data_IF_888494570785
#
_entry.id   IF_888494570785
#
_cell.length_a   1.000
_cell.length_b   1.000
_cell.length_c   1.000
_cell.angle_alpha   90.00
_cell.angle_beta   90.00
_cell.angle_gamma   90.00
#
_symmetry.space_group_name_H-M   'P 1'
#
loop_
_entity.id
_entity.type
_entity.pdbx_description
1 polymer ?
#
# COMPACT_ATOMS: atom_id res chain seq x y z
N UNK A 1 3.95 -24.52 -6.49
CA UNK A 1 3.50 -23.63 -5.59
C UNK A 1 4.37 -23.66 -4.56
N UNK A 2 5.36 -22.83 -4.00
CA UNK A 2 5.69 -22.67 -2.62
C UNK A 2 4.63 -23.20 -2.15
N UNK A 3 4.59 -23.71 -1.01
CA UNK A 3 3.22 -24.40 0.21
C UNK A 3 3.17 -22.63 1.16
N UNK A 4 1.74 -22.14 0.77
CA UNK A 4 1.71 -21.32 2.19
C UNK A 4 1.65 -19.78 0.70
N UNK A 5 1.47 -19.38 -0.26
CA UNK A 5 1.85 -18.18 -1.05
C UNK A 5 0.29 -17.94 -2.02
N UNK A 6 -0.46 -17.30 -1.53
CA UNK A 6 -2.04 -16.88 -1.92
C UNK A 6 -2.14 -15.37 -2.91
N UNK A 7 -2.33 -15.39 -3.74
CA UNK A 7 -2.53 -13.48 -4.80
C UNK A 7 -3.40 -13.08 -3.86
N UNK A 8 -4.27 -13.13 -3.28
CA UNK A 8 -5.32 -12.46 -2.31
C UNK A 8 -4.36 -12.16 -0.93
N UNK A 9 -3.63 -12.63 -0.54
CA UNK A 9 -2.90 -12.84 0.59
C UNK A 9 -1.51 -12.45 0.90
N UNK A 10 -0.73 -12.65 -0.20
CA UNK A 10 0.81 -12.93 0.14
C UNK A 10 1.17 -13.84 0.54
N UNK A 11 2.10 -14.19 0.99
CA UNK A 11 2.51 -15.19 2.11
C UNK A 11 2.38 -14.84 3.25
N UNK A 12 2.08 -15.80 4.35
CA UNK A 12 1.45 -15.90 5.67
C UNK A 12 2.15 -15.31 6.33
N UNK A 13 0.59 -14.37 7.03
CA UNK A 13 1.22 -13.03 7.79
C UNK A 13 1.55 -11.75 7.32
N UNK A 14 1.38 -11.65 5.72
CA UNK A 14 1.71 -10.45 5.28
C UNK A 14 0.31 -9.21 5.44
N UNK A 15 -0.92 -9.65 4.95
CA UNK A 15 -2.13 -9.10 5.61
C UNK A 15 -2.08 -8.25 7.02
N UNK A 16 -1.40 -9.24 8.03
CA UNK A 16 -1.41 -8.32 9.22
C UNK A 16 -0.44 -7.81 9.49
N UNK A 17 0.95 -8.26 8.76
CA UNK A 17 2.06 -7.06 8.54
C UNK A 17 1.60 -5.60 8.27
N UNK A 18 1.12 -5.73 6.68
CA UNK A 18 0.47 -5.11 5.83
C UNK A 18 -0.72 -3.88 7.12
N UNK A 19 -1.32 -4.61 7.86
CA UNK A 19 -2.40 -3.63 8.37
C UNK A 19 -1.64 -3.20 9.89
N UNK A 20 -0.10 -3.74 10.40
CA UNK A 20 0.62 -3.25 11.33
C UNK A 20 1.33 -1.70 10.57
N UNK A 21 1.53 -1.79 9.17
CA UNK A 21 2.43 -0.99 8.92
C UNK A 21 1.61 0.43 8.73
N UNK A 22 0.19 -0.09 7.88
CA UNK A 22 -0.84 1.11 7.96
C UNK A 22 -1.43 2.19 9.49
N UNK A 23 -0.90 1.63 10.41
CA UNK A 23 -1.12 2.10 11.75
C UNK A 23 -0.15 2.41 12.43
N UNK A 24 1.11 2.39 11.53
CA UNK A 24 2.34 3.04 11.93
C UNK A 24 2.00 4.39 11.35
N UNK A 25 1.60 4.25 10.18
CA UNK A 25 1.49 5.38 8.65
C UNK A 25 0.20 6.04 9.83
N UNK A 26 -0.45 5.72 10.49
CA UNK A 26 -1.88 6.78 11.14
C UNK A 26 -1.30 7.36 12.51
N UNK A 27 -0.22 6.85 13.19
CA UNK A 27 0.61 7.27 14.32
C UNK A 27 1.88 7.90 14.17
N UNK A 28 2.03 8.44 13.04
CA UNK A 28 3.34 9.27 12.42
C UNK A 28 3.19 10.55 13.18
N UNK A 29 3.98 11.16 13.79
CA UNK A 29 3.76 12.58 14.25
C UNK A 29 4.10 13.54 13.49
N UNK A 30 4.38 13.48 12.25
CA UNK A 30 4.94 14.64 11.62
C UNK A 30 5.17 13.97 9.85
N UNK A 31 5.54 14.86 8.99
CA UNK A 31 5.41 14.35 7.34
C UNK A 31 6.66 13.18 7.01
N UNK A 32 7.80 13.64 7.85
CA UNK A 32 8.98 12.82 7.55
C UNK A 32 8.75 11.46 8.07
N UNK A 33 8.48 11.31 9.38
CA UNK A 33 7.88 10.16 9.95
C UNK A 33 6.82 8.80 9.36
N UNK A 34 5.43 9.81 8.72
CA UNK A 34 4.73 9.27 7.51
C UNK A 34 5.17 8.78 6.73
N UNK A 35 6.36 9.55 5.85
CA UNK A 35 6.63 9.22 4.59
C UNK A 35 7.74 7.53 4.91
N UNK A 36 8.61 7.96 6.01
CA UNK A 36 9.38 6.72 6.57
C UNK A 36 8.49 5.52 6.26
N UNK A 37 7.22 5.59 7.48
CA UNK A 37 6.22 4.62 7.72
C UNK A 37 6.08 4.28 6.12
N UNK A 38 5.30 4.92 5.33
CA UNK A 38 5.08 4.59 3.90
C UNK A 38 6.03 3.96 2.94
N UNK A 39 7.32 4.20 3.17
CA UNK A 39 8.57 3.68 2.55
C UNK A 39 8.65 2.21 3.00
N UNK A 40 8.74 1.69 4.45
CA UNK A 40 8.30 0.47 4.88
C UNK A 40 7.17 0.07 4.80
N UNK A 41 6.07 0.34 4.51
CA UNK A 41 5.07 -0.19 3.81
C UNK A 41 5.30 -0.95 2.45
N UNK A 42 5.96 0.28 1.27
CA UNK A 42 6.50 0.11 -0.21
C UNK A 42 7.57 -1.22 -0.05
N UNK A 43 8.15 -1.26 1.12
CA UNK A 43 9.48 -2.58 1.17
C UNK A 43 8.71 -3.36 1.66
N UNK A 44 7.88 -4.02 2.35
CA UNK A 44 7.03 -4.78 3.06
C UNK A 44 6.22 -5.76 1.93
N UNK A 45 5.64 -4.54 1.16
CA UNK A 45 4.69 -5.56 0.03
C UNK A 45 5.74 -5.58 -1.10
N UNK A 46 6.57 -5.08 -1.43
CA UNK A 46 7.61 -5.45 -2.71
C UNK A 46 8.78 -6.74 -2.29
N UNK A 47 9.02 -6.76 -1.17
CA UNK A 47 9.62 -8.09 0.09
C UNK A 47 8.61 -9.51 -0.18
N UNK A 48 7.24 -9.30 -0.26
CA UNK A 48 6.57 -10.01 -0.52
C UNK A 48 6.20 -10.84 -1.65
N UNK A 49 5.81 -9.81 -2.72
CA UNK A 49 6.39 -9.55 -4.32
C UNK A 49 7.52 -10.60 -4.57
N UNK A 50 8.31 -10.36 -4.35
CA UNK A 50 9.67 -11.09 -4.57
C UNK A 50 9.74 -12.16 -3.92
N UNK A 51 8.85 -12.97 -2.95
CA UNK A 51 8.78 -14.09 -2.43
C UNK A 51 7.77 -14.91 -3.42
N UNK A 52 7.07 -14.46 -4.37
CA UNK A 52 6.08 -14.69 -5.05
C UNK A 52 6.80 -16.32 -5.66
N UNK A 53 6.16 -17.49 -6.21
CA UNK A 53 6.71 -18.29 -6.95
C UNK A 53 6.76 -17.64 -8.41
N UNK A 54 8.07 -17.84 -9.46
CA UNK A 54 8.47 -17.82 -10.95
C UNK A 54 6.74 -17.88 -11.73
N UNK A 55 6.22 -16.88 -12.55
CA UNK A 55 5.40 -17.49 -13.44
C UNK A 55 3.46 -17.37 -12.42
N UNK A 56 3.55 -16.34 -11.60
CA UNK A 56 2.83 -16.41 -10.75
C UNK A 56 1.95 -15.06 -11.14
N UNK A 57 0.94 -14.48 -11.73
CA UNK A 57 0.43 -13.29 -11.76
C UNK A 57 0.97 -11.93 -11.11
N UNK A 58 1.24 -10.78 -12.14
CA UNK A 58 1.61 -9.53 -11.69
C UNK A 58 0.71 -8.95 -10.38
N UNK A 59 -0.73 -9.24 -10.61
CA UNK A 59 -2.08 -8.98 -10.26
C UNK A 59 -2.40 -9.44 -8.68
N UNK A 60 -1.46 -9.51 -8.27
CA UNK A 60 -1.47 -10.04 -6.43
C UNK A 60 -1.54 -9.02 -5.59
N UNK A 61 -2.00 -8.55 -4.30
CA UNK A 61 -2.15 -8.02 -3.26
C UNK A 61 -0.93 -7.34 -2.92
N UNK A 62 -0.12 -7.80 -2.82
CA UNK A 62 1.22 -7.60 -2.27
C UNK A 62 1.94 -6.90 -3.66
N UNK A 63 1.73 -6.78 -4.95
CA UNK A 63 2.37 -6.35 -6.03
C UNK A 63 1.30 -4.62 -6.07
N UNK A 64 0.09 -4.86 -6.18
CA UNK A 64 -0.88 -4.03 -5.95
C UNK A 64 -0.54 -2.77 -4.39
N UNK A 65 -0.15 -3.49 -3.59
CA UNK A 65 0.50 -2.84 -2.42
C UNK A 65 1.40 -2.01 -2.78
N UNK A 66 2.69 -2.60 -3.12
CA UNK A 66 3.69 -1.95 -3.70
C UNK A 66 3.92 -0.80 -4.38
N UNK A 67 2.96 -0.82 -5.52
CA UNK A 67 2.83 -0.13 -6.41
C UNK A 67 2.27 1.29 -5.56
N UNK A 68 0.84 0.81 -5.36
CA UNK A 68 0.18 1.81 -4.20
C UNK A 68 0.94 2.71 -3.21
N UNK A 69 1.84 2.50 -2.53
CA UNK A 69 2.77 2.57 -1.17
C UNK A 69 3.75 3.86 -2.55
N UNK A 70 4.38 3.00 -3.27
CA UNK A 70 5.59 3.82 -3.92
C UNK A 70 4.58 4.99 -4.50
N UNK A 71 3.70 4.43 -4.80
CA UNK A 71 2.99 6.41 -5.82
C UNK A 71 3.09 7.32 -4.54
N UNK A 72 2.27 6.67 -3.35
CA UNK A 72 2.09 8.18 -2.45
C UNK A 72 3.45 8.36 -1.41
N UNK A 73 4.63 7.84 -1.27
CA UNK A 73 5.94 8.11 -1.29
C UNK A 73 6.61 9.18 -2.48
N UNK A 74 6.44 8.55 -3.25
CA UNK A 74 6.88 9.44 -4.50
C UNK A 74 6.15 11.21 -5.20
N UNK A 75 4.87 10.89 -3.90
CA UNK A 75 3.85 12.46 -3.74
C UNK A 75 4.66 13.52 -2.75
N UNK A 76 4.98 12.47 -1.98
CA UNK A 76 5.65 13.05 -1.25
C UNK A 76 7.49 14.00 -1.47
N UNK A 77 8.35 13.50 -2.33
CA UNK A 77 9.41 13.50 -3.22
C UNK A 77 9.11 14.01 -4.56
N UNK A 78 8.15 14.49 -5.07
CA UNK A 78 8.14 15.09 -5.71
C UNK A 78 8.56 16.40 -5.50
N UNK A 79 8.81 17.50 -6.80
CA UNK A 79 9.39 19.07 -7.33
C UNK A 79 8.22 19.29 -6.02
N UNK A 80 9.10 20.00 -4.97
CA UNK A 80 8.33 20.94 -4.20
C UNK A 80 8.43 20.61 -2.38
N UNK A 81 8.93 19.02 -2.64
CA UNK A 81 9.20 18.59 -1.68
C UNK A 81 9.88 19.36 -0.09
N UNK A 82 9.39 19.86 0.57
CA UNK A 82 9.09 20.46 1.81
C UNK A 82 8.83 21.35 2.08
N UNK A 83 7.43 21.53 0.97
CA UNK A 83 6.89 22.76 1.13
C UNK A 83 5.53 22.61 1.85
N UNK A 84 5.13 23.14 2.29
CA UNK A 84 4.35 23.04 3.71
C UNK A 84 2.86 22.70 2.83
N UNK A 85 2.43 23.24 1.94
CA UNK A 85 0.80 22.54 1.29
C UNK A 85 0.89 21.28 0.65
N UNK A 86 2.31 21.15 -0.14
CA UNK A 86 2.27 19.87 -0.82
C UNK A 86 2.63 18.31 0.32
N UNK A 87 3.32 18.95 1.13
CA UNK A 87 3.86 17.94 2.24
C UNK A 87 2.25 17.62 2.91
N UNK A 88 1.80 18.19 3.48
CA UNK A 88 0.17 18.54 4.09
C UNK A 88 -0.96 17.15 2.99
N UNK A 89 -0.81 17.74 2.11
CA UNK A 89 -1.78 16.92 1.13
C UNK A 89 -0.70 15.69 0.65
N UNK A 90 0.12 15.10 0.19
CA UNK A 90 0.46 14.12 0.53
C UNK A 90 0.68 13.16 2.07
N UNK A 91 0.64 14.11 3.10
CA UNK A 91 0.43 13.19 4.29
C UNK A 91 -1.52 12.79 4.19
N UNK A 92 -1.60 13.77 4.10
CA UNK A 92 -3.24 13.55 4.32
C UNK A 92 -4.11 12.13 3.34
N UNK A 93 -3.41 12.11 2.15
CA UNK A 93 -3.32 11.12 0.92
C UNK A 93 -2.62 9.37 1.27
N UNK A 94 -1.72 9.44 2.30
CA UNK A 94 -0.95 7.97 2.98
C UNK A 94 -2.18 8.02 3.75
N UNK A 95 -2.35 9.10 4.83
CA UNK A 95 -3.43 8.54 5.82
C UNK A 95 -4.65 8.22 5.41
N UNK A 96 -5.12 8.52 4.42
CA UNK A 96 -6.27 7.79 4.02
C UNK A 96 -5.97 6.64 3.17
N UNK A 97 -5.30 6.49 2.32
CA UNK A 97 -5.07 5.00 2.30
C UNK A 97 -4.85 4.21 3.10
N UNK A 98 -3.98 4.42 4.63
CA UNK A 98 -4.11 3.64 5.20
C UNK A 98 -5.12 2.97 6.32
N UNK A 99 -6.07 4.42 6.21
CA UNK A 99 -7.77 4.34 7.06
C UNK A 99 -8.30 3.11 6.28
N UNK A 100 -8.33 3.78 5.06
CA UNK A 100 -9.32 2.55 3.96
C UNK A 100 -8.29 1.13 3.65
N UNK A 101 -7.58 0.87 3.65
CA UNK A 101 -7.07 -0.17 4.09
C UNK A 101 -7.58 -1.13 5.10
N UNK A 102 -7.06 -0.50 6.09
CA UNK A 102 -7.85 -0.79 8.03
C UNK A 102 -9.01 -1.72 7.63
N UNK A 103 -10.24 -0.37 7.14
CA UNK A 103 -11.62 -0.83 7.03
C UNK A 103 -11.54 -1.65 6.22
N UNK A 104 -10.97 -1.69 4.86
CA UNK A 104 -11.87 -3.00 4.11
C UNK A 104 -10.77 -4.28 4.62
N UNK A 105 -9.72 -4.51 5.05
CA UNK A 105 -9.44 -5.86 5.72
C UNK A 105 -10.72 -6.28 6.81
N UNK A 106 -11.39 -5.08 7.51
CA UNK A 106 -12.29 -5.65 8.67
C UNK A 106 -13.57 -6.03 8.16
N UNK A 107 -13.80 -5.63 6.58
CA UNK A 107 -14.73 -5.35 6.30
C UNK A 107 -15.86 -7.09 5.68
N UNK A 108 -16.71 -7.41 6.53
CA UNK A 108 -17.40 -8.44 6.16
C UNK A 108 -17.74 -8.86 4.35
N UNK A 109 -17.93 -7.53 3.79
CA UNK A 109 -17.98 -7.39 2.03
C UNK A 109 -17.24 -8.07 1.66
N UNK A 110 -17.60 -9.67 0.81
CA UNK A 110 -16.81 -10.39 -0.26
C UNK A 110 -15.70 -9.69 -1.07
N UNK A 111 -14.85 -9.00 -1.53
CA UNK A 111 -14.08 -8.66 -2.37
C UNK A 111 -13.24 -7.13 -1.87
N UNK A 112 -14.18 -7.08 -0.95
CA UNK A 112 -14.12 -5.37 -0.12
C UNK A 112 -12.38 -4.65 -0.72
N UNK A 113 -11.22 -5.96 -0.59
CA UNK A 113 -9.74 -5.80 -0.55
C UNK A 113 -9.57 -5.75 -2.09
N UNK A 114 -10.16 -6.24 -2.73
CA UNK A 114 -9.96 -6.01 -4.26
C UNK A 114 -10.25 -4.99 -5.07
N UNK A 115 -11.51 -4.19 -4.62
CA UNK A 115 -11.93 -3.82 -5.18
C UNK A 115 -11.36 -1.77 -4.56
N UNK A 116 -10.80 -2.09 -3.15
CA UNK A 116 -9.87 -1.45 -2.58
C UNK A 116 -8.83 -1.19 -3.66
N UNK A 117 -7.84 -2.15 -3.85
CA UNK A 117 -6.37 -2.22 -4.24
C UNK A 117 -6.81 -1.10 -5.97
N UNK A 118 -8.09 -2.05 -6.84
CA UNK A 118 -8.42 -2.00 -8.39
C UNK A 118 -8.50 -0.10 -8.46
N UNK A 119 -9.60 0.34 -7.30
CA UNK A 119 -9.60 1.89 -6.87
C UNK A 119 -8.54 2.61 -7.08
N UNK A 120 -7.36 2.26 -5.92
CA UNK A 120 -6.05 2.78 -6.07
C UNK A 120 -5.35 2.71 -6.84
N UNK A 121 -5.20 1.58 -7.30
CA UNK A 121 -4.48 1.58 -8.64
C UNK A 121 -4.78 2.56 -9.70
N UNK A 122 -5.94 2.44 -9.86
CA UNK A 122 -6.30 2.65 -11.49
C UNK A 122 -6.63 4.46 -11.60
N UNK A 123 -7.58 4.88 -10.40
CA UNK A 123 -8.51 6.29 -9.96
C UNK A 123 -7.47 7.15 -9.59
N UNK A 124 -6.80 6.46 -7.83
CA UNK A 124 -6.27 7.24 -7.15
C UNK A 124 -4.86 7.70 -7.74
N UNK A 125 -3.87 6.32 -8.13
CA UNK A 125 -2.72 6.58 -8.32
C UNK A 125 -2.85 6.96 -9.97
N UNK A 126 -3.46 6.46 -10.84
CA UNK A 126 -3.39 6.59 -12.19
C UNK A 126 -2.68 5.61 -12.87
N UNK A 127 -2.51 4.48 -12.41
CA UNK A 127 -1.55 3.27 -13.50
C UNK A 127 -3.09 2.58 -14.45
N UNK A 128 -2.39 2.42 -15.82
CA UNK A 128 -2.99 1.56 -16.71
C UNK A 128 -3.91 0.19 -16.04
N UNK A 129 -5.33 0.28 -16.91
CA UNK A 129 -5.65 -1.28 -16.67
C UNK A 129 -5.42 -1.88 -17.54
N UNK A 130 -4.72 -3.47 -17.43
CA UNK A 130 -4.56 -4.24 -18.57
C UNK A 130 -5.31 -4.65 -19.58
#
# INVERSE_FOLDING_TARGET
MKAGYYPESGPPGFLAAAAAQARLVLAAGDPDATYEAGLDFAGLAGRALGAAPAGEPIADFPAALSWIWGSLTDEMDAPGRGAPDQGAAAVRHMRRAATEWLEVLGSPVPGAVAAYLDRWLHEECGYERP
#
